data_IF_087397114183
#
_entry.id   IF_087397114183
#
_cell.length_a   1.000
_cell.length_b   1.000
_cell.length_c   1.000
_cell.angle_alpha   90.00
_cell.angle_beta   90.00
_cell.angle_gamma   90.00
#
_symmetry.space_group_name_H-M   'P 1'
#
loop_
_entity.id
_entity.type
_entity.pdbx_description
1 polymer ?
#
# COMPACT_ATOMS: atom_id res chain seq x y z
N UNK A 1 2.75 12.85 -4.04
CA UNK A 1 2.85 11.73 -3.24
C UNK A 1 3.61 11.42 -4.25
N UNK A 2 4.74 11.00 -3.48
CA UNK A 2 6.21 9.83 -4.10
C UNK A 2 5.83 8.87 -4.20
N UNK A 3 6.50 7.85 -5.34
CA UNK A 3 6.20 6.61 -5.60
C UNK A 3 7.99 5.92 -5.42
N UNK A 4 7.83 5.14 -4.23
CA UNK A 4 9.33 4.59 -3.89
C UNK A 4 9.39 2.81 -4.80
N UNK A 5 10.08 2.31 -5.10
CA UNK A 5 10.68 1.34 -5.22
C UNK A 5 9.85 0.86 -6.10
N UNK A 6 9.08 1.52 -6.88
CA UNK A 6 8.47 0.80 -7.93
C UNK A 6 9.08 0.26 -8.33
N UNK A 7 10.23 0.06 -9.17
CA UNK A 7 10.77 -0.74 -10.58
C UNK A 7 11.39 -1.84 -9.25
N UNK A 8 11.61 -1.75 -8.46
CA UNK A 8 11.81 -3.31 -7.40
C UNK A 8 10.94 -4.17 -7.33
N UNK A 9 9.65 -4.31 -8.02
CA UNK A 9 8.73 -5.12 -7.63
C UNK A 9 7.70 -4.99 -9.43
N UNK A 10 8.41 -4.34 -10.33
CA UNK A 10 8.34 -4.45 -11.71
C UNK A 10 8.03 -6.09 -12.60
N UNK A 11 9.09 -6.78 -12.33
CA UNK A 11 9.39 -7.79 -12.67
C UNK A 11 8.20 -8.80 -11.81
N UNK A 12 7.79 -8.69 -10.36
CA UNK A 12 6.81 -9.98 -9.74
C UNK A 12 5.20 -9.41 -9.83
N UNK A 13 5.08 -8.09 -10.74
CA UNK A 13 4.34 -7.46 -11.03
C UNK A 13 3.34 -8.43 -12.30
N UNK A 14 4.07 -9.35 -13.45
CA UNK A 14 4.13 -9.95 -14.67
C UNK A 14 3.64 -11.66 -13.74
N UNK A 15 3.94 -11.77 -12.36
CA UNK A 15 3.46 -13.49 -11.83
C UNK A 15 2.11 -13.52 -11.77
N UNK A 16 1.68 -14.87 -11.94
CA UNK A 16 0.10 -15.12 -11.55
C UNK A 16 -0.30 -14.70 -10.07
N UNK A 17 0.78 -15.11 -9.29
CA UNK A 17 0.69 -14.97 -7.41
C UNK A 17 1.23 -13.75 -7.17
N UNK A 18 1.92 -12.67 -7.46
CA UNK A 18 2.92 -12.01 -7.01
C UNK A 18 2.54 -11.50 -5.58
N UNK A 19 3.22 -10.91 -4.26
CA UNK A 19 2.64 -10.99 -3.39
C UNK A 19 3.82 -9.63 -2.90
N UNK A 20 3.84 -8.43 -2.93
CA UNK A 20 5.10 -7.84 -2.59
C UNK A 20 4.06 -6.86 -1.51
N UNK A 21 5.23 -6.05 -0.86
CA UNK A 21 4.39 -5.09 0.49
C UNK A 21 4.46 -3.40 0.08
N UNK A 22 3.83 -3.00 0.41
CA UNK A 22 3.59 -1.44 0.94
C UNK A 22 4.12 -0.61 2.06
N UNK A 23 4.57 0.27 1.81
CA UNK A 23 4.32 1.19 3.07
C UNK A 23 3.88 2.42 2.36
N UNK A 24 2.85 3.30 3.25
CA UNK A 24 2.32 4.67 2.90
C UNK A 24 1.89 5.80 4.08
N UNK A 25 2.15 6.72 3.63
CA UNK A 25 1.79 8.15 4.23
C UNK A 25 1.42 9.36 3.47
N UNK A 26 0.83 10.38 4.17
CA UNK A 26 0.75 11.53 3.21
C UNK A 26 1.28 12.10 2.19
N UNK A 27 3.10 11.41 2.44
CA UNK A 27 4.18 12.27 1.76
C UNK A 27 3.87 11.06 0.48
N UNK A 28 3.63 9.70 0.65
CA UNK A 28 4.56 9.02 -0.51
C UNK A 28 4.17 7.97 -0.07
N UNK A 29 3.88 6.69 -0.59
CA UNK A 29 4.55 5.01 -0.60
C UNK A 29 5.74 4.50 -1.30
N UNK A 30 6.23 3.47 -0.38
CA UNK A 30 7.32 2.68 -0.45
C UNK A 30 6.72 1.43 -1.29
N UNK A 31 7.01 0.47 -2.49
CA UNK A 31 7.20 -1.08 -2.92
C UNK A 31 7.66 -1.54 -2.45
N UNK A 32 7.73 -2.36 -1.92
CA UNK A 32 8.94 -3.56 -1.69
C UNK A 32 8.85 -4.85 -2.20
N UNK A 33 9.55 -5.84 -2.35
CA UNK A 33 9.29 -7.27 -2.42
C UNK A 33 9.18 -7.73 -0.92
N UNK A 34 8.15 -8.80 -0.95
CA UNK A 34 7.90 -9.89 0.55
C UNK A 34 8.85 -10.06 1.01
N UNK A 35 10.11 -10.12 0.77
CA UNK A 35 10.89 -10.97 1.62
C UNK A 35 11.84 -9.96 2.48
N UNK A 36 11.45 -8.42 1.97
CA UNK A 36 12.32 -7.42 2.87
C UNK A 36 11.04 -6.84 4.19
N UNK A 37 11.46 -7.05 5.34
CA UNK A 37 10.96 -6.21 6.45
C UNK A 37 10.64 -4.68 6.54
N UNK A 38 9.27 -4.41 6.59
CA UNK A 38 8.84 -2.93 6.75
C UNK A 38 9.66 -2.01 7.41
N UNK A 39 11.00 -2.52 8.42
CA UNK A 39 11.63 -1.92 9.67
C UNK A 39 12.88 -1.37 8.10
N UNK A 40 13.12 -2.16 7.57
CA UNK A 40 14.15 -2.31 6.76
C UNK A 40 14.31 -1.36 5.27
N UNK A 41 13.08 -0.90 5.36
CA UNK A 41 12.70 0.14 4.33
C UNK A 41 12.38 1.64 4.74
N UNK A 42 12.99 2.38 4.82
CA UNK A 42 12.50 3.87 4.70
C UNK A 42 12.75 4.73 4.29
N UNK A 43 12.11 6.29 3.58
CA UNK A 43 12.47 7.36 2.95
C UNK A 43 12.42 8.16 3.71
N UNK A 44 12.82 9.47 3.39
CA UNK A 44 13.19 10.70 4.44
C UNK A 44 12.25 11.05 4.70
N UNK A 45 10.88 11.08 3.96
CA UNK A 45 9.23 11.14 5.02
C UNK A 45 8.54 10.40 4.89
N UNK A 46 8.79 9.32 4.74
CA UNK A 46 8.70 7.82 4.86
C UNK A 46 9.01 6.83 6.15
N UNK A 47 8.18 6.90 7.34
CA UNK A 47 9.28 6.21 8.04
C UNK A 47 8.16 5.10 9.26
N UNK A 48 7.96 3.66 8.61
CA UNK A 48 7.47 2.87 9.20
C UNK A 48 8.19 2.54 10.54
N UNK A 49 7.29 2.45 11.55
CA UNK A 49 8.12 1.86 13.00
C UNK A 49 7.09 1.30 13.78
N UNK A 50 7.22 -0.31 14.18
CA UNK A 50 6.27 -1.01 14.71
C UNK A 50 5.94 -0.85 15.57
N UNK A 51 4.67 -1.80 15.97
CA UNK A 51 3.50 -1.01 17.10
C UNK A 51 2.53 0.18 16.78
N UNK A 52 2.77 0.48 15.41
CA UNK A 52 2.07 1.49 15.02
C UNK A 52 2.42 3.22 15.63
N UNK A 53 3.81 3.38 15.49
CA UNK A 53 4.39 4.29 16.17
C UNK A 53 4.81 5.65 15.37
N UNK A 54 4.98 4.91 13.91
CA UNK A 54 5.16 5.56 12.75
C UNK A 54 4.28 6.62 12.37
N UNK A 55 4.88 7.22 11.17
CA UNK A 55 4.33 7.96 10.47
C UNK A 55 3.48 7.04 9.31
N UNK A 56 3.70 6.06 8.97
CA UNK A 56 3.16 4.93 7.91
C UNK A 56 2.37 3.91 8.23
N UNK A 57 1.38 3.77 7.28
CA UNK A 57 0.96 2.30 7.42
C UNK A 57 1.11 1.54 6.50
N UNK A 58 1.67 -0.07 7.00
CA UNK A 58 1.97 -1.02 6.46
C UNK A 58 0.60 -1.48 5.71
N UNK A 59 0.85 -2.61 4.72
CA UNK A 59 0.31 -3.18 3.31
C UNK A 59 0.73 -4.35 2.74
N UNK A 60 -0.01 -5.28 2.37
CA UNK A 60 0.34 -6.25 1.61
C UNK A 60 -0.85 -6.00 0.40
N UNK A 61 0.63 -6.09 -0.95
CA UNK A 61 -0.10 -6.26 -2.65
C UNK A 61 -0.15 -7.48 -2.77
N UNK A 62 -1.90 -8.18 -3.17
CA UNK A 62 -2.04 -9.45 -4.20
C UNK A 62 -2.45 -9.23 -5.16
N UNK A 63 -2.41 -9.65 -6.12
CA UNK A 63 -3.20 -9.71 -7.68
C UNK A 63 -5.07 -9.40 -6.91
N UNK A 64 -5.36 -8.02 -7.69
CA UNK A 64 -6.87 -8.01 -7.19
C UNK A 64 -6.87 -7.55 -5.79
N UNK A 65 -6.60 -7.26 -4.49
CA UNK A 65 -6.68 -6.95 -3.42
C UNK A 65 -5.36 -6.12 -2.85
N UNK A 66 -5.45 -4.90 -2.12
CA UNK A 66 -4.36 -4.47 -1.16
C UNK A 66 -4.97 -4.52 0.41
N UNK A 67 -4.34 -5.33 1.14
CA UNK A 67 -4.89 -5.28 2.45
C UNK A 67 -3.80 -4.74 3.47
N UNK A 68 -4.28 -3.49 3.90
CA UNK A 68 -3.69 -2.64 5.14
C UNK A 68 -3.55 -3.25 6.26
N UNK A 69 -2.54 -2.90 7.03
CA UNK A 69 -2.74 -3.59 8.79
C UNK A 69 -3.59 -2.31 9.17
N UNK A 70 -3.71 -2.45 10.64
CA UNK A 70 -4.00 -1.49 12.13
C UNK A 70 -3.20 -0.70 11.97
N UNK A 71 -3.11 0.73 11.88
CA UNK A 71 -2.31 1.86 12.65
C UNK A 71 -3.28 2.83 13.81
N UNK A 72 -2.31 3.13 14.71
CA UNK A 72 -3.36 3.87 15.93
C UNK A 72 -4.01 5.33 15.42
N UNK A 73 -2.63 5.99 14.62
CA UNK A 73 -3.04 7.32 14.12
C UNK A 73 -3.76 6.85 12.70
N UNK A 74 -4.50 6.20 12.44
CA UNK A 74 -5.18 6.41 11.35
C UNK A 74 -6.40 5.41 11.33
N UNK A 75 -7.41 6.49 11.42
CA UNK A 75 -8.60 6.31 11.09
C UNK A 75 -9.04 5.92 10.06
N UNK A 76 -10.18 5.60 9.68
CA UNK A 76 -10.57 4.71 8.35
C UNK A 76 -10.98 5.65 7.82
N UNK A 77 -11.23 6.97 7.77
CA UNK A 77 -11.39 8.25 7.33
C UNK A 77 -10.32 9.02 6.58
N UNK A 78 -9.46 8.48 7.78
CA UNK A 78 -7.39 9.26 7.01
C UNK A 78 -7.22 7.47 5.55
N UNK A 79 -7.02 6.60 5.89
CA UNK A 79 -6.94 5.55 5.63
C UNK A 79 -7.40 5.89 4.23
N UNK A 80 -9.26 5.79 3.98
CA UNK A 80 -9.89 6.06 2.99
C UNK A 80 -9.39 7.31 1.52
N UNK A 81 -9.26 8.54 2.54
CA UNK A 81 -8.43 9.71 1.67
C UNK A 81 -7.16 9.34 1.16
N UNK A 82 -6.34 8.85 2.02
CA UNK A 82 -5.00 8.46 1.55
C UNK A 82 -4.80 7.37 0.37
N UNK A 83 -5.87 6.18 0.49
CA UNK A 83 -5.56 5.19 -0.60
C UNK A 83 -5.98 5.97 -1.81
N UNK A 84 -7.08 7.10 -2.09
CA UNK A 84 -7.70 7.31 -3.13
C UNK A 84 -6.78 8.31 -3.59
N UNK A 85 -5.62 9.01 -3.01
CA UNK A 85 -4.46 9.96 -3.20
C UNK A 85 -3.62 8.63 -3.94
N UNK A 86 -3.40 7.28 -3.41
CA UNK A 86 -2.44 6.54 -4.08
C UNK A 86 -2.83 6.24 -5.33
N UNK A 87 -4.24 5.66 -5.20
CA UNK A 87 -4.75 5.31 -6.80
C UNK A 87 -5.45 6.18 -7.51
N UNK A 88 -5.09 7.28 -7.44
CA UNK A 88 -4.85 8.37 -8.49
C UNK A 88 -3.69 8.81 -8.86
N UNK A 89 -2.26 7.78 -8.57
CA UNK A 89 -0.59 7.93 -8.90
C UNK A 89 -0.98 6.82 -10.47
N UNK A 90 -0.61 7.35 -11.67
CA UNK A 90 0.03 6.94 -12.30
C UNK A 90 0.45 5.42 -12.72
N UNK A 91 1.41 5.63 -11.65
CA UNK A 91 2.43 4.33 -10.95
C UNK A 91 2.22 3.42 -9.97
N UNK A 92 0.72 3.39 -9.97
CA UNK A 92 -0.42 2.54 -9.11
C UNK A 92 -1.47 2.02 -9.90
N UNK A 93 -1.52 2.34 -10.78
CA UNK A 93 -2.91 2.34 -12.51
C UNK A 93 -2.69 0.16 -12.25
N UNK A 94 -1.82 -0.17 -11.96
CA UNK A 94 -2.06 -1.60 -12.07
C UNK A 94 -3.72 -1.96 -10.50
N UNK A 95 -3.25 -1.44 -9.81
CA UNK A 95 -4.33 -1.41 -8.97
C UNK A 95 -5.36 -0.61 -8.21
N UNK A 96 -5.93 0.28 -9.45
CA UNK A 96 -6.84 0.99 -10.18
C UNK A 96 -8.34 0.84 -9.39
N UNK A 97 -8.54 -0.77 -9.79
CA UNK A 97 -9.66 -1.82 -9.51
C UNK A 97 -9.72 -2.86 -8.56
N UNK A 98 -8.94 -2.57 -7.70
CA UNK A 98 -8.48 -3.57 -6.83
C UNK A 98 -9.52 -3.27 -5.54
N UNK A 99 -9.68 -4.48 -4.79
CA UNK A 99 -10.80 -4.52 -2.80
C UNK A 99 -9.15 -4.01 -2.22
N UNK A 100 -9.66 -2.70 -1.60
CA UNK A 100 -9.15 -2.52 -0.55
C UNK A 100 -9.37 -2.38 1.18
N UNK A 101 -8.83 -3.46 1.72
CA UNK A 101 -9.17 -3.61 3.32
C UNK A 101 -8.19 -3.09 4.34
N UNK A 102 -8.93 -2.39 5.13
CA UNK A 102 -8.22 -2.08 6.29
C UNK A 102 -8.95 -2.56 7.72
N UNK A 103 -8.00 -3.13 8.48
CA UNK A 103 -8.43 -3.43 9.61
C UNK A 103 -9.53 -4.86 9.55
N UNK A 104 -9.26 -5.62 8.08
CA UNK A 104 -9.91 -6.99 7.52
C UNK A 104 -11.43 -6.46 7.18
N UNK A 105 -11.59 -5.09 7.19
CA UNK A 105 -13.25 -4.73 6.56
C UNK A 105 -12.34 -3.84 5.02
N UNK A 106 -13.69 -4.37 4.75
CA UNK A 106 -13.44 -4.23 3.04
C UNK A 106 -13.81 -1.82 3.00
N UNK A 107 -12.89 -1.53 2.61
CA UNK A 107 -12.85 0.09 2.84
C UNK A 107 -13.13 1.21 1.58
N UNK A 108 -12.33 0.27 0.40
CA UNK A 108 -12.73 0.61 -1.24
C UNK A 108 -13.27 -1.30 -1.44
N UNK A 109 -14.79 -1.04 -2.40
CA UNK A 109 -14.74 -2.38 -3.42
C UNK A 109 -14.58 -2.45 -4.04
N UNK A 110 -14.16 -4.02 -4.64
CA UNK A 110 -13.37 -4.35 -6.16
C UNK A 110 -14.41 -3.10 -7.02
N UNK A 111 -14.26 -2.88 -8.38
CA UNK A 111 -14.71 -1.93 -9.28
C UNK A 111 -14.72 -3.38 -10.12
N UNK A 112 -16.04 -3.90 -10.25
CA UNK A 112 -16.56 -5.24 -11.07
C UNK A 112 -15.95 -4.43 -12.52
N UNK A 113 -15.33 -4.93 -13.49
CA UNK A 113 -15.44 -4.23 -14.72
C UNK A 113 -16.00 -5.32 -15.76
N UNK A 114 -17.39 -4.26 -15.90
CA UNK A 114 -18.40 -4.65 -16.90
C UNK A 114 -17.83 -5.17 -18.29
#
# INVERSE_FOLDING_TARGET
>A
MHVYGRESIDTQLHEKSYLFKITANDHGLILFPRETEHEEISEEDIHYVPDSKGDAIAGIVKPGHIEFRHHNDFSDERVHLLIERILALPEMAFAKDFEITYQGRVLIPRKDVE
#
